data_IF_970213276037
#
_entry.id   IF_970213276037
#
_cell.length_a   1.000
_cell.length_b   1.000
_cell.length_c   1.000
_cell.angle_alpha   90.00
_cell.angle_beta   90.00
_cell.angle_gamma   90.00
#
_symmetry.space_group_name_H-M   'P 1'
#
loop_
_entity.id
_entity.type
_entity.pdbx_description
1 polymer ?
#
# COMPACT_ATOMS: atom_id res chain seq x y z
N UNK A 1 24.35 9.44 -48.26
CA UNK A 1 24.21 9.79 -46.85
C UNK A 1 23.07 9.99 -46.03
N UNK A 2 22.24 10.76 -46.94
CA UNK A 2 21.00 10.82 -46.11
C UNK A 2 20.33 9.84 -46.10
N UNK A 3 20.16 8.76 -46.62
CA UNK A 3 19.26 7.23 -46.65
C UNK A 3 20.06 6.70 -45.56
N UNK A 4 21.23 6.69 -44.92
CA UNK A 4 22.25 6.11 -44.17
C UNK A 4 21.61 6.57 -42.46
N UNK A 5 21.62 8.34 -42.44
CA UNK A 5 21.04 8.94 -41.15
C UNK A 5 19.81 8.21 -41.00
N UNK A 6 18.83 8.39 -42.02
CA UNK A 6 17.62 7.99 -41.84
C UNK A 6 17.36 6.26 -41.57
N UNK A 7 17.89 5.44 -41.79
CA UNK A 7 18.19 4.08 -41.18
C UNK A 7 18.51 4.03 -39.67
N UNK A 8 19.20 4.84 -39.26
CA UNK A 8 19.91 4.83 -38.09
C UNK A 8 18.80 5.55 -36.91
N UNK A 9 18.17 6.54 -37.25
CA UNK A 9 17.21 7.12 -36.69
C UNK A 9 16.23 6.14 -36.34
N UNK A 10 15.57 5.41 -37.72
CA UNK A 10 14.43 4.34 -37.35
C UNK A 10 14.81 3.55 -36.18
N UNK A 11 15.76 3.07 -36.57
CA UNK A 11 16.36 1.91 -35.19
C UNK A 11 16.67 1.80 -34.10
N UNK A 12 16.86 3.59 -33.84
CA UNK A 12 17.00 3.95 -32.64
C UNK A 12 15.24 4.11 -31.69
N UNK A 13 14.43 4.85 -32.72
CA UNK A 13 13.21 4.97 -32.49
C UNK A 13 12.88 3.46 -31.79
N UNK A 14 12.67 2.53 -32.91
CA UNK A 14 12.45 1.16 -32.88
C UNK A 14 12.74 0.36 -31.10
N UNK A 15 14.09 0.90 -30.65
CA UNK A 15 14.61 0.36 -29.51
C UNK A 15 14.01 1.14 -28.53
N UNK A 16 14.00 2.48 -28.72
CA UNK A 16 13.03 3.21 -27.23
C UNK A 16 11.62 2.55 -27.29
N UNK A 17 10.73 2.44 -28.27
CA UNK A 17 9.49 1.72 -28.15
C UNK A 17 9.49 0.07 -27.54
N UNK A 18 10.21 -0.55 -28.01
CA UNK A 18 10.94 -2.14 -26.97
C UNK A 18 11.45 -1.31 -25.54
N UNK A 19 12.07 -0.94 -25.50
CA UNK A 19 12.02 -0.27 -23.96
C UNK A 19 11.34 0.38 -23.33
N UNK A 20 10.40 1.82 -23.96
CA UNK A 20 8.91 1.64 -23.12
C UNK A 20 8.47 0.37 -23.04
N UNK A 21 7.71 -0.48 -24.00
CA UNK A 21 7.01 -1.90 -23.89
C UNK A 21 6.74 -2.22 -22.75
N UNK A 22 8.94 -2.26 -22.51
CA UNK A 22 8.70 -3.49 -21.31
C UNK A 22 8.83 -2.92 -19.65
N UNK A 23 9.38 -1.56 -20.04
CA UNK A 23 9.11 -0.89 -18.66
C UNK A 23 7.84 -0.79 -18.33
N UNK A 24 6.30 -0.45 -19.12
CA UNK A 24 5.36 -0.81 -18.96
C UNK A 24 4.57 -1.95 -18.19
N UNK A 25 4.47 -3.08 -18.91
CA UNK A 25 4.86 -4.69 -18.64
C UNK A 25 5.37 -4.84 -17.01
N UNK A 26 6.89 -4.55 -17.30
CA UNK A 26 7.29 -4.52 -15.61
C UNK A 26 6.17 -3.82 -14.62
N UNK A 27 6.23 -2.54 -14.72
CA UNK A 27 5.31 -1.43 -14.11
C UNK A 27 3.59 -2.23 -13.84
N UNK A 28 3.22 -2.23 -14.32
CA UNK A 28 1.82 -3.46 -14.34
C UNK A 28 1.89 -4.47 -13.64
N UNK A 29 2.73 -5.40 -13.83
CA UNK A 29 3.19 -6.67 -13.25
C UNK A 29 3.32 -6.61 -11.59
N UNK A 30 4.40 -5.55 -11.49
CA UNK A 30 4.89 -4.89 -10.02
C UNK A 30 3.53 -4.39 -9.41
N UNK A 31 2.57 -3.81 -10.13
CA UNK A 31 1.06 -3.37 -9.43
C UNK A 31 0.39 -4.46 -8.66
N UNK A 32 0.68 -5.26 -9.75
CA UNK A 32 -0.65 -6.30 -9.63
C UNK A 32 -0.09 -7.40 -8.29
N UNK A 33 1.29 -7.80 -7.81
CA UNK A 33 1.63 -8.45 -6.43
C UNK A 33 1.68 -7.49 -5.58
N UNK A 34 1.68 -6.03 -5.32
CA UNK A 34 1.38 -5.53 -4.14
C UNK A 34 -0.16 -5.72 -3.75
N UNK A 35 -1.22 -5.62 -4.80
CA UNK A 35 -2.41 -5.39 -4.58
C UNK A 35 -2.70 -6.67 -3.80
N UNK A 36 -1.93 -7.86 -4.26
CA UNK A 36 -2.47 -9.45 -3.92
C UNK A 36 -1.88 -9.13 -2.20
N UNK A 37 -0.57 -8.69 -2.52
CA UNK A 37 -0.03 -9.11 -0.95
C UNK A 37 -0.81 -8.24 0.35
N UNK A 38 -1.70 -6.91 -0.25
CA UNK A 38 -2.29 -6.40 0.73
C UNK A 38 -3.60 -6.33 0.81
N UNK A 39 -3.74 -7.72 0.33
CA UNK A 39 -4.87 -8.35 0.45
C UNK A 39 -4.90 -9.43 1.39
N UNK A 40 -3.50 -9.98 1.50
CA UNK A 40 -3.38 -11.04 1.96
C UNK A 40 -2.63 -10.67 3.40
N UNK A 41 -2.37 -9.50 3.80
CA UNK A 41 -1.76 -8.82 4.77
C UNK A 41 -3.18 -8.66 5.84
N UNK A 42 -3.97 -8.32 4.78
CA UNK A 42 -5.54 -7.56 5.38
C UNK A 42 -5.72 -9.00 5.93
N UNK A 43 -6.16 -9.96 5.10
CA UNK A 43 -6.76 -11.15 5.32
C UNK A 43 -6.35 -11.85 6.99
N UNK A 44 -5.20 -11.61 6.94
CA UNK A 44 -4.77 -12.61 8.05
C UNK A 44 -4.73 -11.68 9.13
N UNK A 45 -5.22 -10.47 9.62
CA UNK A 45 -5.63 -9.85 10.57
C UNK A 45 -6.79 -9.92 11.62
N UNK A 46 -8.20 -10.96 10.12
CA UNK A 46 -8.94 -11.50 10.90
C UNK A 46 -9.11 -12.48 11.50
N UNK A 47 -7.72 -13.48 11.20
CA UNK A 47 -8.07 -14.91 12.35
C UNK A 47 -6.88 -14.01 12.98
N UNK A 48 -7.37 -14.56 14.86
CA UNK A 48 -6.85 -14.23 15.87
C UNK A 48 -5.89 -13.34 15.71
N UNK A 49 -6.25 -12.20 15.89
CA UNK A 49 -5.55 -10.75 16.11
C UNK A 49 -5.03 -10.41 17.52
N UNK A 50 -3.73 -10.08 17.14
CA UNK A 50 -2.89 -10.12 18.36
C UNK A 50 -1.95 -9.23 18.37
N UNK A 51 -1.07 -8.59 19.07
CA UNK A 51 -0.14 -7.38 18.94
C UNK A 51 1.07 -7.86 18.08
N UNK A 52 1.44 -8.94 17.82
CA UNK A 52 2.37 -9.53 16.93
C UNK A 52 1.99 -9.13 15.18
N UNK A 53 0.57 -9.50 15.30
CA UNK A 53 0.18 -9.41 14.10
C UNK A 53 -0.57 -8.40 13.35
N UNK A 54 -0.43 -7.54 14.44
CA UNK A 54 -0.65 -5.62 14.09
C UNK A 54 0.56 -5.50 14.05
N UNK A 55 2.04 -5.89 14.76
CA UNK A 55 3.37 -5.15 14.65
C UNK A 55 3.43 -5.84 12.73
N UNK A 56 3.36 -7.30 12.33
CA UNK A 56 3.83 -7.53 11.50
C UNK A 56 2.86 -6.77 10.15
N UNK A 57 1.76 -6.35 10.04
CA UNK A 57 1.16 -5.72 9.48
C UNK A 57 1.13 -4.34 9.50
N UNK A 58 1.58 -3.59 10.54
CA UNK A 58 2.47 -2.04 10.84
C UNK A 58 3.53 -2.13 9.77
N UNK A 59 4.64 -2.91 10.02
CA UNK A 59 5.76 -3.05 9.40
C UNK A 59 5.72 -3.40 7.74
N UNK A 60 4.71 -3.98 7.18
CA UNK A 60 4.55 -4.02 6.06
C UNK A 60 3.67 -2.57 5.13
N UNK A 61 2.49 -2.65 6.09
CA UNK A 61 2.57 -0.44 5.60
C UNK A 61 3.42 -0.15 5.44
N UNK A 62 4.39 0.10 6.19
CA UNK A 62 5.56 1.07 6.30
C UNK A 62 6.29 1.24 5.63
N UNK A 63 6.42 -0.47 5.27
CA UNK A 63 7.71 -0.64 3.59
C UNK A 63 6.76 -0.76 1.94
N UNK A 64 5.72 -0.98 2.25
CA UNK A 64 4.96 -1.10 0.94
C UNK A 64 5.24 0.05 0.47
N UNK A 65 5.14 0.28 -1.08
CA UNK A 65 4.57 1.71 -1.85
C UNK A 65 3.18 1.43 -2.06
N UNK A 66 2.49 2.14 -2.08
CA UNK A 66 0.77 2.09 -1.97
C UNK A 66 0.65 2.47 -3.69
N UNK A 67 0.10 1.74 -4.39
CA UNK A 67 -0.25 2.54 -5.51
C UNK A 67 -1.29 3.06 -5.38
N UNK A 68 -1.39 4.25 -6.45
CA UNK A 68 -2.42 5.34 -6.27
C UNK A 68 -3.69 5.22 -6.67
N UNK A 69 -4.67 3.88 -6.36
CA UNK A 69 -6.01 3.64 -6.35
C UNK A 69 -6.57 3.12 -5.06
N UNK A 70 -7.73 3.57 -5.36
CA UNK A 70 -8.76 3.79 -4.27
C UNK A 70 -9.46 1.83 -3.59
N UNK A 71 -8.92 1.10 -4.02
CA UNK A 71 -9.21 -0.17 -3.74
C UNK A 71 -8.04 -0.44 -2.68
N UNK A 72 -6.63 -0.16 -2.86
CA UNK A 72 -6.01 -0.56 -1.88
C UNK A 72 -5.77 0.51 -0.38
N UNK A 73 -6.44 1.73 -1.04
CA UNK A 73 -6.43 2.67 0.54
C UNK A 73 -7.85 2.05 1.06
N UNK A 74 -9.10 1.76 0.47
CA UNK A 74 -10.43 1.21 1.23
C UNK A 74 -9.65 -0.26 2.11
N UNK A 75 -8.94 -1.09 1.26
CA UNK A 75 -8.62 -2.36 2.39
C UNK A 75 -7.50 -1.97 3.28
N UNK A 76 -6.70 -1.24 2.96
CA UNK A 76 -5.62 -0.81 4.30
C UNK A 76 -6.41 -0.57 4.92
N UNK A 77 -7.86 0.98 5.38
CA UNK A 77 -8.38 1.23 5.81
C UNK A 77 -9.27 0.41 6.45
N UNK A 78 -9.79 -1.16 6.15
CA UNK A 78 -10.52 -1.65 6.64
C UNK A 78 -9.60 -2.87 7.34
N UNK A 79 -8.26 -2.66 7.19
CA UNK A 79 -7.39 -3.47 8.43
C UNK A 79 -6.83 -2.90 9.21
N UNK A 80 -6.51 -1.48 9.26
CA UNK A 80 -6.65 -0.51 10.30
C UNK A 80 -7.71 -0.57 11.32
N UNK A 81 -9.28 -0.46 10.70
CA UNK A 81 -10.42 -0.46 11.67
C UNK A 81 -10.71 -2.10 12.62
N UNK A 82 -9.70 -3.21 11.85
CA UNK A 82 -9.95 -4.53 12.49
C UNK A 82 -8.75 -4.20 13.41
N UNK A 83 -7.75 -3.79 13.00
CA UNK A 83 -6.49 -3.38 14.65
C UNK A 83 -7.56 -2.26 15.49
N UNK A 84 -8.17 -1.65 15.35
CA UNK A 84 -8.85 -0.49 15.92
C UNK A 84 -9.54 -1.06 17.20
N UNK A 85 -10.47 -2.25 16.62
CA UNK A 85 -11.58 -2.65 17.34
C UNK A 85 -11.06 -3.74 18.18
N UNK A 86 -9.96 -4.38 17.53
CA UNK A 86 -9.34 -5.18 18.50
C UNK A 86 -9.20 -4.41 20.16
N UNK A 87 -9.16 -5.40 21.37
CA UNK A 87 -9.17 -5.15 22.42
C UNK A 87 -7.85 -5.79 22.89
N UNK A 88 -7.06 -6.92 21.86
CA UNK A 88 -6.10 -7.71 22.28
C UNK A 88 -5.09 -7.21 21.65
N UNK A 89 -5.01 -5.93 20.58
CA UNK A 89 -3.89 -4.23 20.59
C UNK A 89 -3.57 -3.63 21.13
N UNK A 90 -2.51 -3.16 22.03
CA UNK A 90 -2.21 -2.36 22.62
C UNK A 90 -2.56 -1.03 21.95
N UNK A 91 -2.67 0.03 22.67
CA UNK A 91 -3.42 1.42 22.06
C UNK A 91 -2.02 1.93 21.47
N UNK A 92 -0.96 1.38 21.86
CA UNK A 92 0.73 2.47 21.15
C UNK A 92 0.67 1.62 19.97
N UNK A 93 0.09 0.33 19.38
CA UNK A 93 0.68 0.02 18.46
C UNK A 93 -0.77 1.04 17.58
N UNK A 94 -2.00 0.78 17.72
CA UNK A 94 -2.52 1.56 17.31
C UNK A 94 -3.04 2.88 16.85
N UNK A 95 -1.63 3.60 18.21
CA UNK A 95 -1.82 4.75 17.21
C UNK A 95 -0.39 5.19 16.34
N UNK A 96 0.61 3.78 16.83
CA UNK A 96 1.63 4.18 15.56
C UNK A 96 1.05 3.81 14.50
N UNK A 97 0.41 3.23 13.88
CA UNK A 97 0.01 2.52 12.46
C UNK A 97 -1.04 3.46 12.19
N UNK A 98 -1.77 4.45 13.09
CA UNK A 98 -2.10 5.67 12.46
C UNK A 98 -1.55 6.11 11.95
N UNK A 99 -0.04 6.63 12.54
CA UNK A 99 0.73 7.90 11.85
C UNK A 99 1.56 7.62 10.95
N UNK A 100 1.66 5.90 10.56
CA UNK A 100 2.06 5.49 9.44
C UNK A 100 1.32 5.77 8.52
N UNK A 101 -0.30 5.14 8.65
CA UNK A 101 -1.30 5.37 7.62
C UNK A 101 -1.58 6.80 6.75
N UNK A 102 -1.26 8.11 7.59
CA UNK A 102 -1.34 9.36 7.38
C UNK A 102 -0.57 9.78 6.53
N UNK A 103 0.66 9.21 7.26
CA UNK A 103 2.41 9.44 6.58
C UNK A 103 1.99 8.69 4.77
N UNK A 104 1.44 8.12 4.80
CA UNK A 104 1.48 7.41 3.64
C UNK A 104 0.06 7.89 2.93
N UNK A 105 -0.59 9.06 3.27
CA UNK A 105 -1.57 10.07 2.64
C UNK A 105 -3.33 9.14 2.54
N UNK A 106 -3.66 7.89 3.70
CA UNK A 106 -4.46 7.67 3.82
C UNK A 106 -5.02 8.44 5.18
N UNK A 107 -6.36 8.81 4.59
CA UNK A 107 -7.27 9.48 5.72
C UNK A 107 -8.42 8.54 6.33
N UNK A 108 -7.74 8.69 7.91
CA UNK A 108 -8.31 7.73 8.57
C UNK A 108 -9.46 8.67 9.61
N UNK A 109 -10.53 8.50 9.99
CA UNK A 109 -11.13 9.35 10.97
C UNK A 109 -10.68 9.13 12.17
N UNK A 110 -10.74 10.52 12.72
CA UNK A 110 -10.07 10.72 14.23
C UNK A 110 -10.99 9.97 14.78
N UNK A 111 -10.81 9.26 16.56
CA UNK A 111 -11.58 9.04 17.01
C UNK A 111 -12.14 10.26 17.56
N UNK A 112 -13.63 9.71 17.63
CA UNK A 112 -14.40 10.81 18.16
C UNK A 112 -14.12 11.34 19.79
N UNK A 113 -14.22 12.57 20.30
CA UNK A 113 -13.88 12.87 21.82
C UNK A 113 -14.45 12.39 23.04
N UNK A 114 -15.77 11.10 22.36
CA UNK A 114 -16.81 10.82 23.29
C UNK A 114 -16.38 9.24 23.61
N UNK A 115 -14.85 8.62 23.44
CA UNK A 115 -14.64 7.49 23.94
C UNK A 115 -13.44 7.78 25.07
N UNK A 116 -13.27 8.95 25.47
CA UNK A 116 -12.17 9.48 26.33
C UNK A 116 -12.40 9.73 27.43
N UNK A 117 -14.43 10.47 27.39
CA UNK A 117 -14.53 10.60 28.52
C UNK A 117 -15.40 9.46 29.24
N UNK A 118 -15.76 8.22 29.13
CA UNK A 118 -16.17 7.48 29.40
C UNK A 118 -14.69 6.18 30.23
N UNK A 119 -13.74 6.34 30.62
CA UNK A 119 -12.53 5.44 31.20
C UNK A 119 -12.31 6.37 32.36
N UNK A 120 -12.73 6.95 33.16
CA UNK A 120 -12.89 7.08 34.43
C UNK A 120 -14.00 6.41 34.96
#
# INVERSE_FOLDING_TARGET
MVTYIYTITLRLMLIIIVLSGVGVVYFWWKSHQIGKEIKEATFNLNIDLDNDKALDYMQFVYNIEIPNRKVYWNTLKAGYQLIKISDNVDDSIKQRLRIIMLSKGILIEKPSLLETTNRW
#
